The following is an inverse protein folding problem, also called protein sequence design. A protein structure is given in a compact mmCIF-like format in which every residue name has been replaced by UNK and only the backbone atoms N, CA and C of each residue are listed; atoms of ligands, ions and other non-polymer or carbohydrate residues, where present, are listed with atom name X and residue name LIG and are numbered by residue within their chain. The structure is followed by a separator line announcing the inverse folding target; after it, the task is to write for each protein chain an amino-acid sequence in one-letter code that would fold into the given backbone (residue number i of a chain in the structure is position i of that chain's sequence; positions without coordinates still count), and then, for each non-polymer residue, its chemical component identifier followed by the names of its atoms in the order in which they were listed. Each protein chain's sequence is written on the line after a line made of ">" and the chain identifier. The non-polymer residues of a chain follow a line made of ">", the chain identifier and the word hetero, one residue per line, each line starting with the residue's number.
data_IF_523191103919
#
_entry.id   IF_523191103919
#
_cell.length_a   1.000
_cell.length_b   1.000
_cell.length_c   1.000
_cell.angle_alpha   90.00
_cell.angle_beta   90.00
_cell.angle_gamma   90.00
#
_symmetry.space_group_name_H-M   'P 1'
#
loop_
_entity.id
_entity.type
_entity.pdbx_description
1 polymer ?
#
# COMPACT_ATOMS: atom_id res chain seq x y z
N UNK A 1 -33.06 -15.09 1.83
CA UNK A 1 -31.94 -15.74 2.56
C UNK A 1 -31.46 -16.01 1.96
N UNK A 2 -30.12 -15.75 1.50
CA UNK A 2 -29.13 -17.29 0.95
C UNK A 2 -27.88 -16.37 1.41
N UNK A 3 -27.18 -16.65 2.67
CA UNK A 3 -25.72 -16.71 3.15
C UNK A 3 -24.96 -17.23 2.09
N UNK A 4 -24.63 -16.67 0.81
CA UNK A 4 -23.50 -16.78 0.10
C UNK A 4 -21.68 -16.72 0.93
N UNK A 5 -21.62 -17.99 1.48
CA UNK A 5 -20.38 -18.63 2.15
C UNK A 5 -18.98 -18.04 1.34
N UNK A 6 -18.56 -17.32 1.09
CA UNK A 6 -17.43 -16.99 0.41
C UNK A 6 -16.36 -17.93 0.22
N UNK A 7 -16.08 -17.91 -0.85
CA UNK A 7 -14.94 -19.31 -0.89
C UNK A 7 -13.65 -18.78 -0.31
N UNK A 8 -13.36 -17.69 0.47
CA UNK A 8 -11.86 -17.88 1.17
C UNK A 8 -11.97 -19.00 2.48
N UNK A 9 -12.63 -19.66 2.44
CA UNK A 9 -12.30 -21.15 3.52
C UNK A 9 -11.46 -21.79 2.59
N UNK A 10 -11.80 -22.55 0.95
CA UNK A 10 -10.78 -23.44 0.19
C UNK A 10 -9.83 -22.36 0.46
N UNK A 11 -9.38 -21.08 0.05
CA UNK A 11 -7.82 -20.48 -0.91
C UNK A 11 -7.39 -20.43 0.64
N UNK A 12 -7.94 -20.19 1.74
CA UNK A 12 -7.17 -20.49 2.86
C UNK A 12 -6.66 -22.12 3.32
N UNK A 13 -7.51 -22.92 3.28
CA UNK A 13 -6.93 -24.55 3.34
C UNK A 13 -6.11 -24.67 1.84
N UNK A 14 -6.31 -24.41 0.95
CA UNK A 14 -5.49 -24.87 -0.33
C UNK A 14 -3.61 -24.05 -0.14
N UNK A 15 -4.09 -22.82 0.43
CA UNK A 15 -3.15 -22.11 0.68
C UNK A 15 -1.76 -23.11 1.93
N UNK A 16 -2.92 -23.68 3.04
CA UNK A 16 -2.20 -24.20 4.41
C UNK A 16 -1.89 -25.27 3.71
N UNK A 17 -2.51 -26.85 2.67
CA UNK A 17 -1.97 -27.59 2.29
C UNK A 17 -0.66 -27.32 1.34
N UNK A 18 -0.92 -26.10 0.58
CA UNK A 18 0.75 -25.86 -0.10
C UNK A 18 1.73 -25.70 0.51
N UNK A 19 1.52 -24.51 1.59
CA UNK A 19 3.08 -24.70 3.00
C UNK A 19 3.22 -26.18 3.76
N UNK A 20 1.96 -27.03 4.00
CA UNK A 20 1.99 -28.27 4.66
C UNK A 20 3.06 -29.34 3.58
N UNK A 21 2.52 -29.17 2.44
CA UNK A 21 3.43 -29.77 1.40
C UNK A 21 4.79 -29.62 1.44
N UNK A 22 5.30 -28.07 1.67
CA UNK A 22 5.89 -27.98 0.84
C UNK A 22 7.14 -27.75 2.35
N UNK A 23 6.55 -27.92 3.39
CA UNK A 23 7.84 -27.64 4.71
C UNK A 23 7.55 -29.58 4.76
N UNK A 24 6.73 -30.64 4.71
CA UNK A 24 7.21 -31.91 3.96
C UNK A 24 7.93 -32.47 3.36
N UNK A 25 8.13 -31.27 2.52
CA UNK A 25 9.31 -31.56 0.98
C UNK A 25 9.98 -31.14 1.67
N UNK A 26 10.63 -30.48 1.84
CA UNK A 26 12.33 -30.00 2.87
C UNK A 26 12.25 -30.99 4.01
N UNK A 27 11.54 -31.14 4.67
CA UNK A 27 11.83 -32.10 6.12
C UNK A 27 12.26 -33.22 5.64
N UNK A 28 11.38 -34.32 4.44
CA UNK A 28 11.78 -35.01 3.78
C UNK A 28 13.15 -34.94 2.92
N UNK A 29 13.27 -34.10 2.47
CA UNK A 29 14.98 -33.98 1.75
C UNK A 29 16.22 -33.78 2.23
N UNK A 30 16.22 -33.00 3.92
CA UNK A 30 17.39 -32.90 4.69
C UNK A 30 16.85 -34.55 5.33
N UNK A 31 16.39 -35.21 5.48
CA UNK A 31 16.22 -36.93 6.04
C UNK A 31 16.94 -37.81 4.96
N UNK A 32 16.71 -37.50 3.59
CA UNK A 32 17.01 -38.15 2.79
C UNK A 32 18.78 -38.07 2.20
N UNK A 33 18.98 -36.77 2.33
CA UNK A 33 20.47 -36.61 2.65
C UNK A 33 21.30 -36.77 3.28
N UNK A 34 20.66 -36.53 4.72
CA UNK A 34 21.59 -37.09 5.68
C UNK A 34 21.89 -38.81 5.53
N UNK A 35 20.65 -39.24 5.05
CA UNK A 35 20.77 -41.10 5.02
C UNK A 35 21.33 -41.36 4.12
N UNK A 36 21.71 -40.83 2.48
CA UNK A 36 22.21 -40.77 1.74
C UNK A 36 23.74 -41.00 2.13
N UNK A 37 24.57 -39.73 2.59
CA UNK A 37 25.56 -39.35 2.80
C UNK A 37 26.30 -40.18 3.72
N UNK A 38 25.55 -40.96 5.28
CA UNK A 38 25.53 -41.98 6.05
C UNK A 38 25.72 -42.85 5.53
N UNK A 39 25.09 -43.48 4.73
CA UNK A 39 25.38 -44.73 3.65
C UNK A 39 26.71 -44.42 3.02
N UNK A 40 26.92 -43.89 2.16
CA UNK A 40 28.07 -43.55 1.48
C UNK A 40 29.54 -43.87 2.35
N UNK A 41 29.40 -43.21 3.87
CA UNK A 41 30.62 -43.46 4.35
C UNK A 41 30.34 -44.48 4.89
N UNK A 42 29.60 -45.57 5.65
CA UNK A 42 29.22 -46.84 5.73
C UNK A 42 30.27 -47.62 4.60
N UNK A 43 29.57 -47.54 3.02
CA UNK A 43 30.01 -48.01 2.27
C UNK A 43 31.58 -47.95 1.69
N UNK A 44 32.11 -46.92 1.70
CA UNK A 44 33.66 -46.42 1.91
C UNK A 44 34.39 -46.97 2.79
N UNK A 45 33.81 -46.79 4.49
CA UNK A 45 34.18 -47.47 5.22
C UNK A 45 34.57 -49.50 5.27
N UNK A 46 33.06 -49.81 4.60
CA UNK A 46 33.47 -51.06 4.28
C UNK A 46 34.75 -51.76 3.25
N UNK A 47 34.14 -51.03 1.88
CA UNK A 47 34.99 -51.25 1.02
C UNK A 47 36.63 -50.90 1.70
N UNK A 48 37.00 -50.00 2.15
CA UNK A 48 38.54 -49.83 2.74
C UNK A 48 38.83 -50.97 3.20
N UNK A 49 38.20 -51.31 4.43
CA UNK A 49 38.63 -52.24 5.48
C UNK A 49 38.30 -53.61 4.69
N UNK A 50 37.98 -54.09 3.79
CA UNK A 50 38.05 -55.41 2.75
C UNK A 50 39.10 -55.07 2.39
N UNK A 51 39.50 -54.42 1.38
CA UNK A 51 40.50 -53.88 0.72
C UNK A 51 42.07 -54.11 1.62
N UNK A 52 41.45 -53.33 2.93
CA UNK A 52 42.84 -53.46 4.20
C UNK A 52 43.31 -55.15 4.01
N UNK A 53 42.15 -55.76 3.98
CA UNK A 53 42.44 -57.43 4.48
C UNK A 53 42.57 -58.06 3.19
N UNK A 54 42.56 -58.01 2.05
CA UNK A 54 42.97 -58.37 0.90
C UNK A 54 44.39 -57.95 0.82
N UNK A 55 44.59 -56.78 0.51
CA UNK A 55 46.01 -56.29 0.67
C UNK A 55 47.32 -56.96 1.55
N UNK A 56 46.50 -57.15 3.23
CA UNK A 56 47.27 -57.44 4.04
C UNK A 56 47.86 -59.19 3.65
N UNK A 57 46.79 -60.00 3.06
CA UNK A 57 47.04 -61.54 2.66
C UNK A 57 48.23 -61.55 1.54
N UNK A 58 48.25 -60.29 0.65
CA UNK A 58 49.47 -60.21 -0.36
C UNK A 58 50.43 -59.65 0.65
N UNK A 59 50.33 -58.78 1.44
CA UNK A 59 51.83 -58.36 2.17
C UNK A 59 52.63 -59.23 2.88
N UNK A 60 51.76 -60.34 3.49
CA UNK A 60 52.17 -61.39 4.37
C UNK A 60 52.77 -62.55 3.30
N UNK A 61 52.24 -62.99 2.36
CA UNK A 61 52.60 -63.59 0.93
C UNK A 61 53.68 -63.09 0.56
N UNK A 62 54.27 -61.82 0.61
CA UNK A 62 55.07 -61.22 -0.23
C UNK A 62 56.72 -61.18 0.78
N UNK A 63 58.05 -62.00 -0.02
CA UNK A 63 59.25 -61.85 0.43
C UNK A 63 59.96 -60.86 0.74
N UNK A 64 60.35 -60.17 2.08
CA UNK A 64 61.26 -59.00 3.14
C UNK A 64 62.01 -58.43 1.60
N UNK A 65 62.53 -59.14 0.72
CA UNK A 65 63.57 -58.13 -0.29
C UNK A 65 62.48 -57.27 -1.51
N UNK A 66 61.22 -57.65 -1.86
CA UNK A 66 60.19 -57.18 -2.16
C UNK A 66 59.07 -56.27 -1.77
N UNK A 67 59.37 -56.17 -0.64
CA UNK A 67 58.42 -55.82 0.22
C UNK A 67 58.36 -54.00 0.07
N UNK A 68 59.28 -53.35 0.08
CA UNK A 68 59.92 -51.89 -0.19
C UNK A 68 59.24 -51.51 -1.71
N UNK A 69 59.14 -52.37 -2.43
CA UNK A 69 58.81 -51.94 -3.77
C UNK A 69 57.13 -52.12 -3.87
N UNK A 70 57.16 -53.11 -2.90
CA UNK A 70 55.41 -53.36 -3.15
C UNK A 70 54.64 -52.24 -2.20
N UNK A 71 55.19 -51.48 -1.40
CA UNK A 71 54.89 -50.38 -0.40
C UNK A 71 54.32 -48.86 -1.25
N UNK A 72 55.91 -49.28 -2.44
CA UNK A 72 55.24 -48.09 -3.34
C UNK A 72 54.60 -48.49 -3.75
N UNK A 73 53.82 -48.97 -4.57
CA UNK A 73 53.06 -49.09 -5.37
C UNK A 73 51.29 -49.30 -4.65
N UNK A 74 51.55 -50.08 -3.48
CA UNK A 74 50.10 -49.83 -2.69
C UNK A 74 49.87 -48.16 -2.39
N UNK A 75 50.91 -47.72 -1.93
CA UNK A 75 50.75 -46.16 -1.69
C UNK A 75 49.82 -45.31 -3.13
N UNK A 76 50.47 -45.83 -4.11
CA UNK A 76 49.82 -45.22 -5.13
C UNK A 76 48.39 -45.32 -5.50
N UNK A 77 47.92 -47.05 -5.64
CA UNK A 77 46.89 -47.71 -5.83
C UNK A 77 46.06 -47.98 -4.36
N UNK A 78 46.31 -47.34 -3.56
CA UNK A 78 45.50 -47.97 -2.30
C UNK A 78 45.54 -46.82 -1.21
N UNK A 79 45.78 -45.28 -1.89
CA UNK A 79 46.26 -43.87 -1.27
C UNK A 79 45.60 -44.13 0.43
N UNK A 80 44.62 -44.87 0.34
CA UNK A 80 43.98 -44.42 2.06
C UNK A 80 44.31 -45.97 2.89
N UNK A 81 45.35 -46.33 2.57
CA UNK A 81 46.10 -47.79 3.25
C UNK A 81 47.52 -47.03 3.56
N UNK A 82 47.35 -47.83 4.63
CA UNK A 82 48.74 -48.03 5.27
C UNK A 82 49.78 -48.91 5.74
N UNK A 83 50.79 -49.38 5.54
CA UNK A 83 52.22 -50.15 6.09
C UNK A 83 52.67 -50.04 7.02
N UNK A 84 52.29 -50.56 8.32
CA UNK A 84 53.12 -50.63 9.46
C UNK A 84 53.63 -51.91 9.96
N UNK A 85 55.28 -52.19 10.00
CA UNK A 85 55.79 -53.43 9.99
C UNK A 85 54.83 -54.58 9.24
N UNK A 86 54.29 -55.55 10.18
CA UNK A 86 53.63 -56.50 9.27
C UNK A 86 51.79 -56.40 9.00
N UNK A 87 51.44 -54.95 9.09
CA UNK A 87 50.18 -54.94 9.18
C UNK A 87 50.18 -53.61 8.32
N UNK A 88 49.04 -53.93 7.89
CA UNK A 88 47.82 -53.26 6.53
C UNK A 88 46.88 -52.89 7.31
N UNK A 89 47.00 -51.50 7.45
CA UNK A 89 45.31 -50.91 8.27
C UNK A 89 45.24 -49.23 7.16
N UNK A 90 43.57 -49.28 7.52
CA UNK A 90 42.86 -47.99 6.59
C UNK A 90 43.64 -46.83 7.63
N UNK A 91 44.57 -45.93 7.07
CA UNK A 91 44.90 -44.47 7.40
C UNK A 91 43.67 -44.15 8.08
N UNK A 92 43.96 -43.75 9.15
CA UNK A 92 43.17 -42.91 10.29
C UNK A 92 42.77 -41.74 9.84
N UNK A 93 43.76 -40.56 9.41
CA UNK A 93 43.65 -39.79 9.02
C UNK A 93 43.11 -38.91 7.52
N UNK A 94 42.90 -40.26 6.80
CA UNK A 94 42.33 -40.17 5.40
C UNK A 94 40.84 -40.52 5.57
N UNK A 95 40.64 -41.62 6.42
CA UNK A 95 39.56 -41.62 6.56
C UNK A 95 38.58 -40.92 7.67
N UNK A 96 39.42 -39.86 8.32
CA UNK A 96 38.63 -38.70 8.55
C UNK A 96 38.33 -37.63 7.94
N UNK A 97 39.52 -37.25 6.94
CA UNK A 97 39.23 -36.49 5.85
C UNK A 97 37.97 -36.46 5.25
N UNK A 98 37.68 -38.26 4.97
CA UNK A 98 36.75 -38.25 4.13
C UNK A 98 35.73 -38.14 4.28
N UNK A 99 35.18 -38.34 5.54
CA UNK A 99 34.24 -38.40 6.66
C UNK A 99 33.93 -36.56 6.66
N UNK A 100 34.79 -35.72 7.08
CA UNK A 100 35.01 -34.21 6.94
C UNK A 100 34.36 -33.33 5.93
N UNK A 101 34.73 -34.23 4.57
CA UNK A 101 34.26 -33.30 3.33
C UNK A 101 32.94 -34.16 2.96
N UNK A 102 32.48 -35.37 3.75
CA UNK A 102 30.86 -35.69 3.40
C UNK A 102 29.98 -34.72 4.32
N UNK A 103 30.61 -34.85 5.57
CA UNK A 103 29.84 -33.68 6.71
C UNK A 103 30.06 -32.34 5.93
N UNK A 104 30.45 -31.85 5.35
CA UNK A 104 31.13 -30.62 4.92
C UNK A 104 30.12 -30.20 3.45
N UNK A 105 29.56 -31.29 2.66
CA UNK A 105 28.35 -31.32 2.04
C UNK A 105 26.87 -31.21 2.76
N UNK A 106 26.80 -31.95 3.66
CA UNK A 106 26.13 -32.14 4.39
C UNK A 106 25.80 -30.90 4.97
N UNK A 107 26.12 -30.53 5.77
CA UNK A 107 26.46 -28.77 5.96
C UNK A 107 25.53 -27.79 5.18
N UNK A 108 26.43 -28.01 3.53
CA UNK A 108 25.95 -26.93 2.46
C UNK A 108 24.31 -27.25 2.13
N UNK A 109 23.97 -28.17 1.85
CA UNK A 109 22.91 -28.83 1.55
C UNK A 109 21.72 -28.37 2.55
N UNK A 110 22.11 -28.12 4.21
CA UNK A 110 21.26 -27.90 5.26
C UNK A 110 20.95 -26.96 5.38
N UNK A 111 21.65 -26.03 5.07
CA UNK A 111 21.49 -24.48 4.74
C UNK A 111 20.55 -23.96 3.37
N UNK A 112 20.44 -24.98 2.33
CA UNK A 112 19.75 -24.68 1.11
C UNK A 112 18.29 -24.63 0.99
N UNK A 113 17.89 -25.46 1.78
CA UNK A 113 16.53 -25.90 1.78
C UNK A 113 15.67 -25.21 2.65
N UNK A 114 16.19 -24.41 3.90
CA UNK A 114 15.45 -23.40 4.59
C UNK A 114 15.79 -22.04 3.99
N UNK A 115 16.58 -22.04 3.25
CA UNK A 115 16.54 -20.68 2.09
C UNK A 115 15.73 -21.02 1.24
N UNK A 116 15.55 -22.05 0.19
CA UNK A 116 14.27 -21.52 -0.66
C UNK A 116 12.77 -21.82 -0.01
N UNK A 117 13.01 -22.16 0.97
CA UNK A 117 11.63 -22.23 1.75
C UNK A 117 11.22 -20.94 2.44
N UNK A 118 12.35 -19.80 2.57
CA UNK A 118 11.96 -18.66 3.11
C UNK A 118 11.75 -17.83 2.49
N UNK A 119 12.34 -17.77 1.15
CA UNK A 119 12.06 -17.45 -0.41
C UNK A 119 10.70 -17.29 -0.46
N UNK A 120 10.44 -18.75 -1.02
CA UNK A 120 8.73 -19.18 -1.41
C UNK A 120 7.58 -18.64 -0.11
N UNK A 121 8.07 -18.42 1.35
CA UNK A 121 7.04 -18.25 2.02
C UNK A 121 6.97 -16.49 2.23
N UNK A 122 8.33 -15.48 1.56
CA UNK A 122 7.89 -14.46 1.67
C UNK A 122 7.11 -14.39 0.20
N UNK A 123 7.74 -14.92 -1.10
CA UNK A 123 6.59 -14.62 -2.04
C UNK A 123 5.14 -15.15 -1.81
N UNK A 124 4.61 -15.99 -1.00
CA UNK A 124 3.51 -16.57 -0.72
C UNK A 124 2.77 -15.18 0.35
N UNK A 125 4.01 -14.52 1.21
CA UNK A 125 3.40 -13.47 1.73
C UNK A 125 2.86 -12.12 1.06
N UNK A 126 3.87 -11.89 -0.09
CA UNK A 126 3.67 -10.75 -1.24
C UNK A 126 2.60 -11.29 -1.64
N UNK A 127 2.54 -11.89 -2.41
CA UNK A 127 1.33 -12.05 -3.40
C UNK A 127 -0.12 -12.21 -2.43
N UNK A 128 -0.41 -13.00 -1.29
CA UNK A 128 -1.64 -13.12 0.01
C UNK A 128 -1.90 -11.66 0.19
N UNK A 129 -0.57 -10.80 0.81
CA UNK A 129 -0.87 -8.94 0.94
C UNK A 129 -1.52 -8.39 -0.19
N UNK A 130 -1.27 -8.76 -1.34
CA UNK A 130 -1.30 -8.21 -2.93
C UNK A 130 -3.19 -8.45 -3.17
N UNK A 131 -3.57 -9.98 -3.17
CA UNK A 131 -4.96 -9.99 -3.20
C UNK A 131 -5.94 -9.43 -2.20
N UNK A 132 -5.18 -9.54 -0.68
CA UNK A 132 -6.20 -8.95 0.25
C UNK A 132 -6.66 -7.42 -0.03
N UNK A 133 -5.34 -6.58 -0.01
CA UNK A 133 -5.52 -4.87 -0.74
C UNK A 133 -6.05 -4.68 -2.30
N UNK A 134 -6.16 -5.69 -3.21
CA UNK A 134 -7.21 -5.91 -4.66
C UNK A 134 -8.88 -6.19 -4.23
N UNK A 135 -8.48 -7.19 -3.26
CA UNK A 135 -10.40 -7.50 -2.36
C UNK A 135 -11.03 -6.21 -1.54
N UNK A 136 -10.04 -5.79 -0.91
CA UNK A 136 -10.21 -4.35 -0.16
C UNK A 136 -10.64 -3.12 -0.89
N UNK A 137 -9.92 -3.17 -2.27
CA UNK A 137 -10.22 -2.35 -3.12
C UNK A 137 -11.52 -1.98 -3.99
N UNK A 138 -11.72 -3.28 -4.83
CA UNK A 138 -13.00 -3.86 -5.52
C UNK A 138 -14.28 -3.74 -4.20
N UNK A 139 -13.96 -4.00 -2.96
CA UNK A 139 -15.45 -4.18 -1.76
C UNK A 139 -15.48 -2.23 -1.69
N UNK A 140 -14.41 -1.84 -1.42
CA UNK A 140 -14.81 -0.02 -1.63
C UNK A 140 -15.39 0.62 -2.92
N UNK A 141 -14.88 -0.53 -3.60
CA UNK A 141 -15.16 0.29 -5.21
C UNK A 141 -17.05 0.16 -5.13
N UNK A 142 -17.30 -1.28 -4.71
CA UNK A 142 -18.86 -1.44 -4.53
C UNK A 142 -19.78 -0.64 -3.88
N UNK A 143 -19.29 -0.79 -2.31
CA UNK A 143 -19.71 0.19 -1.96
C UNK A 143 -19.51 1.89 -2.04
N UNK A 144 -19.16 1.93 -2.64
CA UNK A 144 -19.16 3.50 -3.65
C UNK A 144 -20.11 3.65 -4.48
N UNK A 145 -20.50 2.61 -5.71
CA UNK A 145 -21.45 2.54 -6.22
C UNK A 145 -22.38 2.26 -5.84
N UNK A 146 -23.06 1.90 -4.87
CA UNK A 146 -23.97 1.76 -3.84
C UNK A 146 -24.47 3.03 -3.71
N UNK A 147 -23.61 3.53 -2.55
CA UNK A 147 -23.54 5.38 -1.75
C UNK A 147 -23.53 6.18 -2.84
N UNK A 148 -22.92 6.08 -4.07
CA UNK A 148 -23.74 7.13 -5.20
C UNK A 148 -25.08 6.44 -5.87
N UNK A 149 -25.40 5.32 -6.02
CA UNK A 149 -26.97 5.05 -6.36
C UNK A 149 -27.60 5.88 -5.56
N UNK A 150 -27.39 5.95 -4.40
CA UNK A 150 -28.00 6.31 -3.31
C UNK A 150 -28.63 7.82 -3.28
N UNK A 151 -27.21 8.96 -3.12
CA UNK A 151 -26.60 9.89 -3.35
C UNK A 151 -27.75 10.34 -4.96
N UNK A 152 -27.71 9.95 -5.79
CA UNK A 152 -28.37 10.30 -7.23
C UNK A 152 -29.85 10.22 -6.38
N UNK A 153 -30.48 8.84 -5.84
CA UNK A 153 -32.10 8.86 -5.69
C UNK A 153 -32.66 9.77 -4.81
N UNK A 154 -31.65 9.85 -4.05
CA UNK A 154 -32.54 11.27 -3.00
C UNK A 154 -33.21 12.25 -3.76
N UNK A 155 -32.38 12.88 -4.30
CA UNK A 155 -32.80 14.26 -5.18
C UNK A 155 -33.63 14.20 -6.13
N UNK A 156 -33.44 13.05 -7.10
CA UNK A 156 -34.64 12.40 -7.71
C UNK A 156 -35.69 12.42 -7.28
N UNK A 157 -35.50 11.69 -6.10
CA UNK A 157 -37.53 11.42 -5.36
C UNK A 157 -37.76 12.39 -5.31
N UNK A 158 -36.79 13.49 -4.81
CA UNK A 158 -37.61 14.48 -4.16
C UNK A 158 -38.10 15.93 -5.43
N UNK A 159 -37.45 15.67 -6.69
CA UNK A 159 -37.81 16.54 -7.57
C UNK A 159 -39.07 15.74 -8.38
N UNK A 160 -39.41 14.38 -8.25
CA UNK A 160 -40.71 13.58 -8.69
C UNK A 160 -41.53 14.08 -8.00
N UNK A 161 -41.28 14.18 -6.73
CA UNK A 161 -42.63 14.81 -5.70
C UNK A 161 -43.01 16.08 -6.06
N UNK A 162 -41.81 17.09 -6.29
CA UNK A 162 -41.65 18.52 -6.54
C UNK A 162 -43.01 18.34 -7.15
N UNK A 163 -42.40 17.80 -8.29
CA UNK A 163 -43.14 18.26 -9.78
C UNK A 163 -44.86 17.37 -9.88
N UNK A 164 -44.89 16.21 -9.10
CA UNK A 164 -46.04 15.96 -9.10
C UNK A 164 -46.91 16.69 -8.39
N UNK A 165 -46.67 17.28 -7.26
CA UNK A 165 -47.16 18.20 -6.49
C UNK A 165 -47.81 19.73 -7.15
N UNK A 166 -47.11 19.88 -8.13
CA UNK A 166 -46.98 20.99 -8.62
C UNK A 166 -47.98 20.78 -9.75
N UNK A 167 -48.34 19.15 -10.54
CA UNK A 167 -49.45 19.13 -11.15
C UNK A 167 -50.58 19.09 -10.95
N UNK A 168 -50.63 18.16 -9.88
CA UNK A 168 -51.61 17.74 -8.97
C UNK A 168 -52.56 18.65 -7.88
N UNK A 169 -51.95 19.80 -7.45
CA UNK A 169 -52.78 20.50 -7.07
C UNK A 169 -52.52 22.23 -7.38
N UNK A 170 -53.45 22.86 -7.22
CA UNK A 170 -53.79 24.35 -7.49
C UNK A 170 -52.79 24.87 -5.89
N UNK A 171 -51.75 25.76 -5.92
CA UNK A 171 -51.15 25.99 -4.97
C UNK A 171 -51.14 28.04 -5.40
N UNK A 172 -50.73 27.95 -4.24
CA UNK A 172 -50.19 30.08 -4.43
C UNK A 172 -49.01 30.18 -4.92
N UNK A 173 -49.26 31.22 -5.36
CA UNK A 173 -48.16 31.41 -6.09
C UNK A 173 -46.67 31.52 -5.70
N UNK A 174 -46.75 31.90 -4.56
CA UNK A 174 -45.74 31.83 -3.28
C UNK A 174 -45.26 30.23 -3.21
N UNK A 175 -45.97 29.63 -3.02
CA UNK A 175 -45.70 28.04 -3.05
C UNK A 175 -44.99 27.38 -4.21
N UNK A 176 -45.68 27.90 -5.07
CA UNK A 176 -45.01 27.62 -7.00
C UNK A 176 -43.59 27.83 -6.83
N UNK A 177 -43.27 29.29 -6.31
CA UNK A 177 -42.09 29.61 -6.22
C UNK A 177 -40.94 28.83 -5.56
N UNK A 178 -41.54 29.13 -4.55
CA UNK A 178 -40.62 27.92 -3.29
C UNK A 178 -40.40 26.51 -3.64
N UNK A 179 -41.26 25.92 -4.15
CA UNK A 179 -40.90 24.56 -5.06
C UNK A 179 -40.23 24.43 -6.26
N UNK A 180 -40.30 25.61 -7.33
CA UNK A 180 -39.12 25.92 -8.47
C UNK A 180 -37.92 26.73 -7.81
N UNK A 181 -37.86 27.00 -6.93
CA UNK A 181 -36.70 27.40 -5.83
C UNK A 181 -36.02 25.76 -5.39
N UNK A 182 -36.66 24.95 -4.77
CA UNK A 182 -36.01 23.86 -4.11
C UNK A 182 -35.86 22.69 -5.49
N UNK A 183 -36.62 22.94 -6.50
CA UNK A 183 -36.13 22.21 -7.92
C UNK A 183 -34.73 22.43 -8.17
N UNK A 184 -34.52 23.61 -8.64
CA UNK A 184 -33.58 24.37 -8.73
C UNK A 184 -31.97 23.71 -8.09
N UNK A 185 -32.66 24.03 -6.58
CA UNK A 185 -31.20 23.66 -5.63
C UNK A 185 -31.05 22.08 -5.76
N UNK A 186 -32.34 21.36 -6.36
CA UNK A 186 -31.86 19.40 -6.02
C UNK A 186 -30.76 19.34 -7.41
N UNK A 187 -31.30 20.39 -8.75
CA UNK A 187 -30.77 20.28 -10.07
C UNK A 187 -29.09 20.20 -9.62
N UNK A 188 -28.85 21.71 -9.06
CA UNK A 188 -27.69 22.00 -8.59
C UNK A 188 -26.92 21.15 -7.84
N UNK A 189 -27.37 20.41 -6.85
CA UNK A 189 -26.79 19.51 -6.52
C UNK A 189 -26.30 18.34 -7.12
N UNK A 190 -27.09 17.85 -7.86
CA UNK A 190 -26.71 16.50 -9.50
C UNK A 190 -26.09 17.03 -10.00
N UNK A 191 -25.50 18.10 -10.12
CA UNK A 191 -24.46 19.05 -11.12
C UNK A 191 -23.43 18.65 -10.38
N UNK A 192 -23.46 19.45 -8.96
CA UNK A 192 -22.33 19.32 -8.68
C UNK A 192 -21.69 17.70 -8.23
N UNK A 193 -22.59 16.79 -8.05
CA UNK A 193 -22.07 15.47 -8.04
C UNK A 193 -21.89 14.66 -9.00
N UNK A 194 -22.20 15.00 -10.47
CA UNK A 194 -21.92 14.41 -11.50
C UNK A 194 -20.34 14.86 -11.73
N UNK A 195 -20.46 16.30 -11.43
CA UNK A 195 -18.81 16.97 -12.13
C UNK A 195 -17.79 16.62 -10.86
N UNK A 196 -18.33 16.17 -9.48
CA UNK A 196 -17.33 14.74 -8.20
C UNK A 196 -16.86 13.73 -9.17
N UNK A 197 -17.67 12.84 -9.54
CA UNK A 197 -17.61 11.72 -9.88
C UNK A 197 -16.74 12.05 -11.81
N UNK A 198 -17.45 12.36 -12.60
CA UNK A 198 -16.10 12.94 -13.82
C UNK A 198 -14.83 12.82 -13.33
N UNK A 199 -14.73 14.14 -12.44
CA UNK A 199 -13.10 14.52 -12.07
C UNK A 199 -12.48 13.69 -11.17
N UNK A 200 -13.73 12.36 -10.37
CA UNK A 200 -12.33 11.01 -9.47
C UNK A 200 -12.16 10.29 -10.89
N UNK A 201 -12.87 10.01 -11.87
CA UNK A 201 -13.01 9.02 -13.13
C UNK A 201 -12.00 9.13 -13.53
N UNK A 202 -11.25 10.65 -14.24
CA UNK A 202 -10.55 11.48 -14.66
C UNK A 202 -8.99 11.44 -14.30
N UNK A 203 -9.11 11.82 -13.04
CA UNK A 203 -7.87 11.11 -11.77
C UNK A 203 -7.50 9.70 -11.97
N UNK A 204 -8.24 9.13 -11.31
CA UNK A 204 -8.13 7.63 -11.81
C UNK A 204 -7.23 7.18 -12.35
N UNK A 205 -7.90 7.84 -14.15
CA UNK A 205 -7.38 7.13 -15.27
C UNK A 205 -6.00 7.84 -15.92
N UNK A 206 -5.83 8.83 -14.81
CA UNK A 206 -4.59 9.84 -14.83
C UNK A 206 -4.32 10.91 -16.27
N UNK A 207 -6.36 10.96 -16.53
CA UNK A 207 -6.44 11.94 -17.75
C UNK A 207 -6.68 13.09 -17.29
N UNK A 208 -6.34 13.15 -16.02
CA UNK A 208 -6.68 14.72 -15.25
C UNK A 208 -5.65 16.26 -16.29
N UNK A 209 -6.04 16.48 -16.59
CA UNK A 209 -5.36 18.04 -17.22
C UNK A 209 -5.39 18.93 -16.32
N UNK A 210 -4.91 19.40 -15.70
CA UNK A 210 -4.50 20.24 -14.91
C UNK A 210 -3.84 21.25 -15.26
N UNK A 211 -3.72 22.95 -15.77
CA UNK A 211 -2.43 23.72 -15.66
C UNK A 211 -2.13 24.80 -14.86
N UNK A 212 -0.91 24.17 -14.28
CA UNK A 212 -0.44 25.33 -13.25
C UNK A 212 0.55 26.10 -13.92
N UNK A 213 -0.25 27.61 -13.43
CA UNK A 213 0.36 28.51 -13.46
C UNK A 213 0.49 29.30 -12.45
N UNK A 214 1.75 30.44 -12.54
CA UNK A 214 1.74 31.08 -11.44
C UNK A 214 0.57 32.02 -10.94
N UNK A 215 0.42 31.71 -9.61
CA UNK A 215 -0.66 32.91 -8.99
C UNK A 215 0.06 33.23 -7.86
N UNK A 216 -0.77 34.02 -6.85
CA UNK A 216 -0.53 34.56 -5.47
C UNK A 216 -1.80 34.06 -4.48
N UNK A 217 -0.84 32.73 -4.38
CA UNK A 217 -1.68 31.55 -3.33
C UNK A 217 -2.80 32.21 -2.50
N UNK A 218 -2.21 33.69 -1.85
CA UNK A 218 -3.59 34.39 -0.52
C UNK A 218 -4.86 34.80 -1.51
N UNK A 219 -4.07 35.27 -2.93
CA UNK A 219 -5.68 36.09 -3.37
C UNK A 219 -6.60 34.76 -3.81
N UNK A 220 -5.99 33.38 -4.65
CA UNK A 220 -6.52 33.04 -5.07
C UNK A 220 -7.58 32.26 -4.11
N UNK A 221 -6.45 31.92 -2.81
CA UNK A 221 -7.44 31.23 -1.59
C UNK A 221 -8.52 32.42 -1.18
N UNK A 222 -8.29 33.94 -1.04
CA UNK A 222 -9.27 34.69 -0.50
C UNK A 222 -10.30 34.33 -1.11
N UNK A 223 -10.15 34.33 -2.71
CA UNK A 223 -11.62 34.80 -3.77
C UNK A 223 -12.20 33.43 -3.69
N UNK A 224 -11.81 31.85 -2.84
CA UNK A 224 -12.30 30.67 -2.99
C UNK A 224 -13.11 30.93 -1.76
N UNK A 225 -12.59 31.11 -0.84
CA UNK A 225 -13.16 31.58 0.67
C UNK A 225 -14.02 32.57 0.90
N UNK A 226 -14.39 33.59 -0.20
CA UNK A 226 -15.12 34.49 -0.28
C UNK A 226 -16.68 33.75 -1.09
N UNK A 227 -16.31 33.22 -1.63
CA UNK A 227 -17.30 32.57 -2.91
C UNK A 227 -18.31 31.53 -1.91
N UNK A 228 -17.65 31.05 -1.33
CA UNK A 228 -18.19 29.73 0.04
C UNK A 228 -18.91 30.39 1.13
N UNK A 229 -18.26 31.51 1.92
CA UNK A 229 -18.41 32.17 2.85
C UNK A 229 -20.22 32.20 3.30
N UNK A 230 -20.70 32.34 2.17
CA UNK A 230 -22.46 32.76 2.85
C UNK A 230 -22.82 31.09 2.85
N UNK A 231 -22.66 30.10 1.35
CA UNK A 231 -22.77 28.47 1.79
C UNK A 231 -22.60 28.02 3.20
N UNK A 232 -21.28 28.31 3.49
CA UNK A 232 -20.71 27.89 5.19
C UNK A 232 -21.57 27.97 6.60
N UNK A 233 -21.70 29.90 6.50
CA UNK A 233 -22.35 30.43 7.17
C UNK A 233 -24.06 30.01 7.11
N UNK A 234 -25.02 29.76 6.23
CA UNK A 234 -26.03 29.29 6.03
C UNK A 234 -25.83 27.94 6.75
N UNK A 235 -24.91 26.78 7.02
CA UNK A 235 -24.79 25.56 7.07
C UNK A 235 -24.40 25.88 8.95
N UNK A 236 -24.31 26.85 9.38
CA UNK A 236 -24.17 27.33 10.57
C UNK A 236 -22.63 27.52 10.71
N UNK A 237 -21.66 27.38 10.58
CA UNK A 237 -20.26 27.36 9.96
C UNK A 237 -19.51 28.89 10.86
N UNK A 238 -19.01 28.81 11.59
CA UNK A 238 -17.77 29.90 11.69
C UNK A 238 -16.83 29.93 11.59
N UNK A 239 -16.27 30.93 9.97
CA UNK A 239 -14.75 30.53 9.64
C UNK A 239 -13.93 32.06 9.84
N UNK A 240 -13.37 31.39 10.64
CA UNK A 240 -12.21 31.98 11.07
C UNK A 240 -10.40 32.28 10.17
N UNK A 241 -10.13 33.17 9.47
CA UNK A 241 -8.95 33.29 8.63
C UNK A 241 -7.88 33.66 8.47
N UNK A 242 -6.70 33.09 8.81
CA UNK A 242 -5.34 33.55 8.70
C UNK A 242 -4.73 33.94 7.99
N UNK A 243 -4.80 34.87 7.01
CA UNK A 243 -3.89 34.62 5.91
C UNK A 243 -2.54 35.25 6.07
N UNK A 244 -1.68 35.11 4.60
CA UNK A 244 -0.07 35.93 4.80
C UNK A 244 -0.17 36.77 4.36
N UNK A 245 1.17 37.54 5.54
CA UNK A 245 0.74 39.10 5.45
C UNK A 245 1.40 39.52 4.03
N UNK A 246 2.44 38.72 3.55
CA UNK A 246 3.15 38.52 1.93
C UNK A 246 2.50 37.77 0.71
N UNK A 247 2.73 38.30 -0.33
CA UNK A 247 1.83 37.28 -1.40
C UNK A 247 3.21 36.08 -1.44
N UNK A 248 2.43 34.94 -1.70
CA UNK A 248 2.84 34.00 -1.98
C UNK A 248 2.47 33.25 -3.47
N UNK A 249 3.80 33.58 -3.97
CA UNK A 249 3.76 33.32 -5.68
C UNK A 249 3.95 31.60 -5.52
N UNK A 250 3.01 30.38 -6.08
CA UNK A 250 2.97 28.84 -6.66
C UNK A 250 2.56 28.79 -7.72
N UNK A 251 2.88 27.44 -8.25
CA UNK A 251 2.16 27.42 -9.47
C UNK A 251 1.18 26.54 -9.18
N UNK A 252 -0.25 27.08 -9.59
CA UNK A 252 -1.17 26.07 -9.15
C UNK A 252 -2.40 26.66 -10.03
N UNK A 253 -3.08 25.81 -10.64
CA UNK A 253 -4.45 26.09 -11.24
C UNK A 253 -6.04 26.56 -10.35
N UNK A 254 -6.32 27.73 -10.68
CA UNK A 254 -7.05 28.02 -9.21
C UNK A 254 -8.62 27.21 -9.28
N UNK A 255 -8.83 26.72 -10.70
CA UNK A 255 -10.51 25.87 -11.07
C UNK A 255 -9.87 25.32 -9.71
N UNK A 256 -9.36 23.75 -10.12
CA UNK A 256 -8.81 22.66 -9.49
C UNK A 256 -8.45 22.87 -7.84
N UNK A 257 -7.22 23.92 -7.45
CA UNK A 257 -7.47 24.49 -6.43
C UNK A 257 -8.87 24.92 -5.69
N UNK A 258 -9.44 25.60 -6.21
CA UNK A 258 -11.12 26.05 -5.66
C UNK A 258 -11.54 24.81 -5.16
N UNK A 259 -11.76 23.31 -6.33
CA UNK A 259 -12.53 22.37 -5.93
C UNK A 259 -11.47 21.70 -4.42
N UNK A 260 -10.18 21.87 -4.16
CA UNK A 260 -9.63 21.08 -3.29
C UNK A 260 -9.84 21.77 -2.08
N UNK A 261 -9.95 23.02 -1.95
CA UNK A 261 -10.67 24.17 -0.90
C UNK A 261 -11.57 23.42 -0.50
N UNK A 262 -12.83 23.60 -1.35
CA UNK A 262 -13.92 23.36 -1.13
C UNK A 262 -14.12 21.88 -0.56
N UNK A 263 -13.61 20.86 -1.11
CA UNK A 263 -13.41 19.71 -0.06
C UNK A 263 -12.80 19.38 1.56
N UNK A 264 -12.40 20.21 1.19
CA UNK A 264 -11.35 20.58 2.28
C UNK A 264 -12.80 21.17 3.68
N UNK A 265 -12.99 22.59 3.27
CA UNK A 265 -13.94 23.45 3.98
C UNK A 265 -15.76 22.41 4.17
N UNK A 266 -15.82 21.65 3.04
CA UNK A 266 -17.28 21.06 3.34
C UNK A 266 -17.15 19.80 4.11
N UNK A 267 -15.61 19.06 4.30
CA UNK A 267 -15.41 18.12 5.40
C UNK A 267 -15.11 18.48 6.78
N UNK A 268 -14.24 19.73 6.75
CA UNK A 268 -14.58 20.43 8.21
C UNK A 268 -15.90 20.65 8.77
N UNK A 269 -16.50 21.35 7.77
CA UNK A 269 -18.35 21.58 8.89
C UNK A 269 -19.30 20.30 8.87
N UNK A 270 -19.14 19.47 7.44
CA UNK A 270 -19.76 17.91 7.79
C UNK A 270 -19.65 17.34 8.97
N UNK A 271 -18.15 17.64 9.72
CA UNK A 271 -17.61 16.16 10.40
C UNK A 271 -18.15 17.21 11.88
N UNK A 272 -18.40 18.44 12.11
CA UNK A 272 -18.26 18.97 12.93
C UNK A 272 -19.77 18.78 13.89
N UNK A 273 -19.35 18.41 15.16
CA UNK A 273 -20.48 18.86 15.91
C UNK A 273 -21.72 20.18 15.53
N UNK A 274 -23.08 20.04 16.23
CA UNK A 274 -23.41 21.19 16.12
C UNK A 274 -23.65 21.45 17.45
N UNK A 275 -24.13 23.12 18.44
CA UNK A 275 -24.35 23.78 16.96
C UNK A 275 -22.94 25.11 16.77
N UNK A 276 -22.38 24.72 16.86
CA UNK A 276 -21.19 25.84 16.59
C UNK A 276 -20.44 25.23 15.78
N UNK A 277 -20.12 25.32 14.06
CA UNK A 277 -18.84 24.38 13.54
C UNK A 277 -18.04 25.58 13.47
N UNK A 278 -16.88 25.37 13.95
CA UNK A 278 -15.99 26.31 13.77
C UNK A 278 -14.56 25.85 12.66
N UNK A 279 -14.20 26.52 11.74
CA UNK A 279 -13.75 26.13 10.84
C UNK A 279 -12.49 27.33 10.84
N UNK A 280 -11.33 26.94 10.75
CA UNK A 280 -9.83 27.25 10.67
C UNK A 280 -8.86 27.10 9.38
N UNK A 281 -9.10 28.35 8.42
CA UNK A 281 -8.09 28.46 7.79
C UNK A 281 -6.58 29.46 7.85
N UNK A 282 -5.99 28.56 7.45
CA UNK A 282 -4.60 29.17 8.13
C UNK A 282 -3.56 29.34 7.11
N UNK A 283 -2.98 30.32 6.22
CA UNK A 283 -2.47 30.58 5.24
C UNK A 283 -0.50 31.04 5.85
N UNK A 284 0.47 30.37 5.41
CA UNK A 284 1.64 31.26 6.13
C UNK A 284 2.95 30.19 5.31
N UNK A 285 4.06 30.94 4.89
CA UNK A 285 5.04 30.68 4.69
C UNK A 285 5.83 30.53 5.57
N UNK A 286 6.58 28.46 5.21
CA UNK A 286 7.22 27.88 5.79
C UNK A 286 8.61 27.87 5.14
N UNK A 287 9.27 28.13 5.43
CA UNK A 287 10.97 28.51 4.33
C UNK A 287 10.57 28.80 2.92
N UNK A 288 11.13 27.49 1.85
CA UNK A 288 10.50 27.84 0.87
C UNK A 288 9.03 26.93 0.07
N UNK A 289 8.35 27.25 1.16
CA UNK A 289 6.68 26.10 1.07
C UNK A 289 5.60 27.33 1.22
N UNK A 290 4.68 27.40 0.81
CA UNK A 290 3.72 28.09 0.93
C UNK A 290 2.25 26.78 1.60
N UNK A 291 2.22 27.35 3.06
CA UNK A 291 1.19 26.42 3.93
C UNK A 291 -0.12 26.98 3.87
N UNK A 292 -1.02 25.81 3.52
CA UNK A 292 -2.36 26.25 4.08
C UNK A 292 -2.99 25.29 5.03
N UNK A 293 -3.29 25.44 5.94
CA UNK A 293 -4.16 24.03 6.58
C UNK A 293 -5.58 25.02 7.21
N UNK A 294 -6.42 23.55 7.21
CA UNK A 294 -7.81 23.81 7.12
C UNK A 294 -8.19 23.12 8.63
N UNK A 295 -8.66 23.71 9.82
CA UNK A 295 -8.89 23.04 11.09
C UNK A 295 -9.93 22.71 11.07
N UNK A 296 -10.56 21.92 12.18
CA UNK A 296 -11.96 22.03 12.72
C UNK A 296 -12.21 21.08 13.94
N UNK A 297 -13.26 20.93 14.79
CA UNK A 297 -13.35 20.96 15.80
C UNK A 297 -14.07 19.93 15.53
N UNK A 298 -13.99 19.01 14.92
CA UNK A 298 -15.16 17.68 14.60
C UNK A 298 -15.10 16.64 15.68
N UNK A 299 -14.41 15.48 14.72
CA UNK A 299 -15.43 14.18 15.77
C UNK A 299 -13.57 13.22 15.47
N UNK A 300 -12.75 13.95 14.99
CA UNK A 300 -11.38 14.02 14.97
C UNK A 300 -11.16 12.40 14.28
N UNK A 301 -9.35 12.52 13.81
CA UNK A 301 -9.18 10.88 13.17
C UNK A 301 -8.74 9.90 14.30
N UNK A 302 -8.89 8.85 13.81
CA UNK A 302 -7.93 8.03 14.18
C UNK A 302 -6.23 7.28 13.84
N UNK A 303 -5.36 7.04 14.34
CA UNK A 303 -3.97 6.90 13.96
C UNK A 303 -4.15 5.90 12.74
N UNK A 304 -5.27 5.29 12.82
CA UNK A 304 -5.49 3.91 11.57
C UNK A 304 -6.34 4.63 10.33
N UNK A 305 -6.88 5.67 10.26
CA UNK A 305 -7.78 6.18 9.92
C UNK A 305 -6.72 7.21 8.39
N UNK A 306 -5.53 7.93 9.43
CA UNK A 306 -4.98 9.18 8.94
C UNK A 306 -4.12 8.01 7.80
N UNK A 307 -3.92 7.26 7.41
CA UNK A 307 -3.16 6.18 6.68
C UNK A 307 -3.88 5.75 5.10
N UNK A 308 -5.47 6.12 5.75
CA UNK A 308 -6.02 6.14 4.85
C UNK A 308 -7.03 6.78 4.20
N UNK A 309 -7.56 7.79 4.87
CA UNK A 309 -8.42 8.88 4.62
C UNK A 309 -8.07 9.70 2.91
N UNK A 310 -7.07 9.47 2.05
CA UNK A 310 -6.52 10.34 0.87
C UNK A 310 -6.87 8.67 -0.12
N UNK A 311 -7.14 7.44 0.87
CA UNK A 311 -7.67 6.14 -0.69
C UNK A 311 -8.64 6.97 -1.55
N UNK A 312 -8.90 5.86 -2.43
CA UNK A 312 -10.22 6.45 -3.38
C UNK A 312 -11.13 5.49 -2.38
N UNK A 313 -12.78 6.10 -2.68
CA UNK A 313 -13.71 5.60 -1.29
C UNK A 313 -13.58 5.29 0.16
N UNK A 314 -12.76 5.12 1.03
CA UNK A 314 -12.63 5.37 1.83
C UNK A 314 -13.33 6.26 2.83
N UNK A 315 -13.99 5.92 3.90
CA UNK A 315 -14.95 6.56 4.92
C UNK A 315 -14.60 6.09 6.23
N UNK A 316 -14.26 7.05 7.23
CA UNK A 316 -14.54 6.72 8.40
C UNK A 316 -15.34 6.19 9.11
N UNK A 317 -15.55 4.96 10.07
CA UNK A 317 -16.32 4.48 10.73
C UNK A 317 -17.12 2.94 9.75
N UNK A 318 -18.18 2.74 10.64
CA UNK A 318 -18.60 1.35 10.35
C UNK A 318 -19.62 1.79 9.24
N UNK A 319 -20.43 1.14 8.08
CA UNK A 319 -21.18 1.38 7.39
C UNK A 319 -22.94 1.60 7.56
N UNK A 320 -22.82 0.64 8.71
CA UNK A 320 -24.21 0.49 9.57
C UNK A 320 -24.89 1.58 10.22
N UNK A 321 -23.15 2.25 11.10
CA UNK A 321 -23.73 3.55 12.13
C UNK A 321 -23.37 4.76 11.39
N UNK A 322 -23.26 4.88 10.15
CA UNK A 322 -22.91 6.38 9.17
C UNK A 322 -24.09 7.22 9.34
N UNK A 323 -23.91 8.32 10.01
CA UNK A 323 -24.83 9.82 9.83
C UNK A 323 -24.85 10.42 8.86
N UNK A 324 -23.48 10.65 8.55
CA UNK A 324 -22.96 11.17 7.32
C UNK A 324 -23.15 10.74 5.99
N UNK A 325 -23.44 11.80 4.94
CA UNK A 325 -23.48 11.22 3.34
C UNK A 325 -22.42 11.66 3.00
N UNK A 326 -22.24 10.85 1.95
CA UNK A 326 -21.01 11.66 0.92
C UNK A 326 -19.98 9.82 -0.01
N UNK A 327 -19.24 10.21 -0.70
CA UNK A 327 -18.94 8.84 -1.70
C UNK A 327 -17.38 8.69 -1.29
N UNK A 328 -17.15 9.20 -0.18
CA UNK A 328 -15.67 9.07 0.08
C UNK A 328 -14.39 9.32 -1.05
N UNK A 329 -14.59 10.19 -1.72
CA UNK A 329 -13.65 11.07 -3.30
C UNK A 329 -13.43 11.98 -2.67
N UNK A 330 -13.67 12.86 -1.50
CA UNK A 330 -13.14 14.06 -1.64
C UNK A 330 -11.93 14.34 -0.91
N UNK A 331 -11.29 13.54 0.01
CA UNK A 331 -10.05 13.37 -0.02
C UNK A 331 -9.00 12.91 -0.85
N UNK A 332 -9.51 12.02 -1.18
CA UNK A 332 -9.07 11.82 -2.42
C UNK A 332 -8.48 12.51 -3.95
N UNK A 333 -9.60 13.18 -3.97
CA UNK A 333 -9.57 14.55 -4.98
C UNK A 333 -8.42 15.43 -4.27
N UNK A 334 -8.52 15.68 -3.18
CA UNK A 334 -7.39 16.88 -2.61
C UNK A 334 -6.13 16.44 -2.72
N UNK A 335 -5.81 15.23 -2.29
CA UNK A 335 -4.60 14.98 -2.55
C UNK A 335 -3.84 14.55 -4.25
N UNK A 336 -4.81 13.88 -5.01
CA UNK A 336 -4.02 14.13 -6.22
C UNK A 336 -4.15 14.94 -7.31
N UNK A 337 -5.04 16.19 -6.84
CA UNK A 337 -4.92 17.38 -7.08
C UNK A 337 -3.96 18.27 -6.98
N UNK A 338 -3.91 18.02 -5.51
CA UNK A 338 -2.56 19.20 -5.01
C UNK A 338 -0.98 18.56 -5.43
N UNK A 339 -1.40 17.32 -5.89
CA UNK A 339 0.35 16.04 -6.22
C UNK A 339 0.63 16.55 -7.67
N UNK A 340 -0.65 17.13 -8.35
CA UNK A 340 -0.54 17.38 -9.38
C UNK A 340 -0.11 18.73 -9.99
N UNK A 341 0.13 19.59 -9.22
CA UNK A 341 0.27 20.88 -8.93
C UNK A 341 1.64 20.93 -8.38
N UNK A 342 2.34 19.67 -8.12
CA UNK A 342 3.66 19.88 -7.46
C UNK A 342 3.63 20.04 -5.51
N UNK A 343 2.21 19.73 -5.18
CA UNK A 343 2.31 20.22 -4.35
C UNK A 343 2.01 19.19 -2.94
N UNK A 344 2.13 19.10 -1.49
CA UNK A 344 1.76 17.85 -1.03
C UNK A 344 0.48 18.21 -0.09
N UNK A 345 0.30 16.77 0.89
CA UNK A 345 -1.15 17.07 1.66
C UNK A 345 -0.75 16.11 2.77
N UNK A 346 -1.35 16.36 3.72
CA UNK A 346 -1.20 15.67 4.89
C UNK A 346 -2.56 16.27 5.85
N UNK A 347 -2.52 15.02 6.75
CA UNK A 347 -4.06 15.25 7.92
C UNK A 347 -2.80 14.84 9.66
N UNK A 348 -3.44 15.77 10.34
CA UNK A 348 -2.91 15.57 12.00
C UNK A 348 -4.44 15.37 12.54
N UNK A 349 -3.86 13.98 13.03
CA UNK A 349 -5.58 14.28 14.43
C UNK A 349 -5.24 15.32 15.53
N UNK A 350 -6.10 15.83 16.02
CA UNK A 350 -5.74 17.26 17.05
C UNK A 350 -6.71 16.09 18.18
N UNK A 351 -6.33 16.74 19.51
CA UNK A 351 -7.45 16.95 20.95
C UNK A 351 -8.70 16.23 20.56
N UNK A 352 -9.22 17.37 19.51
CA UNK A 352 -10.43 17.63 19.48
C UNK A 352 -10.37 18.16 17.85
N UNK A 353 -10.74 17.39 17.20
CA UNK A 353 -11.03 17.33 15.97
C UNK A 353 -9.94 17.19 14.52
N UNK A 354 -9.45 17.49 13.33
CA UNK A 354 -8.57 17.28 12.70
C UNK A 354 -8.18 18.50 11.97
N UNK A 355 -7.05 18.49 11.54
CA UNK A 355 -6.35 19.76 10.70
C UNK A 355 -5.71 19.24 9.33
N UNK A 356 -6.24 19.69 8.36
CA UNK A 356 -5.71 19.09 7.03
C UNK A 356 -4.87 19.82 6.30
N UNK A 357 -3.71 19.98 6.04
CA UNK A 357 -2.32 20.87 5.30
C UNK A 357 -2.21 20.58 4.19
N UNK A 358 -1.99 21.52 3.21
CA UNK A 358 -1.23 21.54 1.86
C UNK A 358 -0.22 22.09 1.70
N UNK A 359 1.04 22.15 1.32
CA UNK A 359 2.36 22.95 0.91
C UNK A 359 2.71 22.81 -0.46
N UNK A 360 3.14 24.07 -1.54
CA UNK A 360 3.20 24.12 -2.49
C UNK A 360 4.64 24.65 -2.52
N UNK A 361 5.65 24.27 -3.46
CA UNK A 361 6.48 25.35 -3.72
C UNK A 361 6.65 26.69 -3.40
N UNK A 362 7.28 27.56 -3.12
CA UNK A 362 7.33 28.37 -3.83
C UNK A 362 7.68 28.72 -5.44
N UNK A 363 6.78 29.67 -5.88
CA UNK A 363 7.79 29.55 -7.28
C UNK A 363 8.75 30.95 -7.50
N UNK A 364 9.86 30.54 -7.74
CA UNK A 364 11.47 31.29 -7.74
C UNK A 364 10.08 32.51 -8.94
N UNK A 365 11.13 33.51 -8.56
CA UNK A 365 11.26 34.76 -9.37
C UNK A 365 11.50 35.02 -10.43
N UNK A 366 11.15 34.76 -11.65
CA UNK A 366 11.88 34.74 -13.02
C UNK A 366 12.82 35.48 -12.93
N UNK A 367 13.75 35.69 -13.37
CA UNK A 367 14.74 37.28 -13.48
C UNK A 367 13.83 37.57 -15.16
N UNK A 368 13.64 38.40 -15.63
CA UNK A 368 13.10 38.80 -16.83
C UNK A 368 14.08 38.64 -17.68
N UNK A 369 13.57 37.98 -18.27
CA UNK A 369 14.11 37.80 -19.64
C UNK A 369 14.77 38.47 -20.39
N UNK A 370 16.03 38.58 -20.87
CA UNK A 370 16.50 39.55 -21.39
C UNK A 370 15.79 40.51 -22.50
N UNK A 371 15.60 41.30 -22.93
CA UNK A 371 15.11 41.53 -24.12
C UNK A 371 15.88 41.41 -25.42
N UNK A 372 15.49 40.76 -26.25
CA UNK A 372 16.50 40.19 -27.28
C UNK A 372 16.32 41.96 -28.33
N UNK A 373 17.55 42.64 -27.69
CA UNK A 373 17.60 44.34 -28.95
C UNK A 373 17.49 43.51 -30.50
N UNK A 374 16.71 44.19 -30.87
CA UNK A 374 16.80 44.54 -32.35
C UNK A 374 18.48 44.53 -33.21
N UNK A 375 18.56 44.17 -33.94
CA UNK A 375 19.42 44.27 -34.90
C UNK A 375 19.29 45.17 -35.75
#
# INVERSE_FOLDING_TARGET
>A
MNKRRWPGGWVWLAFGLVVGFLLAQVAWWLIFQRNYIQQNIEYAETAWLQEAALVQQLWAATASEKREALKQELRQVFPHLEVEGERVYVNPERLQAYRSEQMRYLRMFSYEGPFFLAVMLLGLYIIGRSLRREQEFKRRQQNFLMAASHEFRTPISTLRLLAQTLQMRELSREKQLSYLTHMTHEIDRLEDLSERLLATSRLVQGLGQIKPERHDLNQVAGRCLARQQSTLMARGATLHLELAPLPLPVNLDPEAFSLVLSNLLDNAVKYSPQPQKLVWVRLRREGEQAVLEVEDRGVGLSKGDLQQIFEPFYRVGDEQTRRTRGLGLGLYLVKNITELMGGRVWAEALPQGSRFGLSFPLAEAHSPVPERRPA
#
